data_IF_188447935934
#
_entry.id   IF_188447935934
#
_cell.length_a   1.000
_cell.length_b   1.000
_cell.length_c   1.000
_cell.angle_alpha   90.00
_cell.angle_beta   90.00
_cell.angle_gamma   90.00
#
_symmetry.space_group_name_H-M   'P 1'
#
loop_
_entity.id
_entity.type
_entity.pdbx_description
1 polymer ?
#
# COMPACT_ATOMS: atom_id res chain seq x y z
N UNK A 1 23.78 -1.86 8.10
CA UNK A 1 22.72 -2.24 7.62
C UNK A 1 21.99 -1.71 6.50
N UNK A 2 21.45 -2.02 5.47
CA UNK A 2 20.79 -0.89 4.65
C UNK A 2 19.14 -1.62 3.80
N UNK A 3 18.44 -0.87 4.26
CA UNK A 3 17.02 -0.89 4.16
C UNK A 3 16.93 -0.96 2.49
N UNK A 4 16.07 -2.12 2.07
CA UNK A 4 15.53 -2.40 0.79
C UNK A 4 14.87 -1.29 0.52
N UNK A 5 14.56 -1.30 -1.30
CA UNK A 5 13.69 0.33 -1.80
C UNK A 5 12.56 -0.23 -1.31
N UNK A 6 12.07 -1.13 -1.60
CA UNK A 6 10.71 -2.46 -1.10
C UNK A 6 10.53 -2.20 0.35
N UNK A 7 11.77 -2.46 0.98
CA UNK A 7 10.97 -2.12 2.85
C UNK A 7 10.84 -0.08 3.01
N UNK A 8 11.28 0.14 2.26
CA UNK A 8 11.08 1.86 2.33
C UNK A 8 9.80 2.25 1.91
N UNK A 9 9.48 1.56 0.79
CA UNK A 9 8.12 1.98 -0.21
C UNK A 9 6.87 0.88 0.99
N UNK A 10 7.06 0.25 1.38
CA UNK A 10 5.79 -0.80 2.28
C UNK A 10 5.90 0.25 3.81
N UNK A 11 6.82 0.26 4.10
CA UNK A 11 6.86 1.46 5.34
C UNK A 11 5.88 3.12 4.97
N UNK A 12 6.42 3.68 3.93
CA UNK A 12 5.43 4.84 3.29
C UNK A 12 4.02 4.28 3.19
N UNK A 13 3.64 3.28 2.91
CA UNK A 13 2.28 2.51 2.18
C UNK A 13 1.68 2.39 3.42
N UNK A 14 2.26 1.87 4.48
CA UNK A 14 1.29 1.51 5.52
C UNK A 14 0.85 2.93 5.88
N UNK A 15 2.11 3.61 6.11
CA UNK A 15 2.04 4.96 7.06
C UNK A 15 0.64 5.96 5.94
N UNK A 16 0.67 6.09 4.92
CA UNK A 16 -0.25 6.48 3.92
C UNK A 16 -1.72 6.09 4.07
N UNK A 17 -1.77 4.77 4.67
CA UNK A 17 -2.93 3.85 4.03
C UNK A 17 -3.98 4.37 5.94
N UNK A 18 -2.64 4.00 6.51
CA UNK A 18 -3.29 4.48 8.09
C UNK A 18 -3.72 5.98 8.30
N UNK A 19 -3.33 6.86 7.83
CA UNK A 19 -3.64 8.29 7.49
C UNK A 19 -4.36 8.65 7.15
N UNK A 20 -5.12 7.82 5.97
CA UNK A 20 -6.46 7.74 5.30
C UNK A 20 -7.84 7.73 5.79
N UNK A 21 -8.03 6.66 7.08
CA UNK A 21 -9.09 6.28 8.13
C UNK A 21 -10.25 7.38 8.47
N UNK A 22 -9.80 8.48 8.34
CA UNK A 22 -10.94 9.81 8.79
C UNK A 22 -11.72 10.01 7.96
N UNK A 23 -12.12 8.77 7.02
CA UNK A 23 -13.60 9.09 5.78
C UNK A 23 -13.45 7.82 4.90
N UNK A 24 -12.61 7.24 4.61
CA UNK A 24 -12.55 6.26 3.43
C UNK A 24 -12.43 4.89 4.54
N UNK A 25 -13.64 4.46 3.64
CA UNK A 25 -13.34 2.62 3.88
C UNK A 25 -12.17 2.34 3.14
N UNK A 26 -11.45 2.62 2.09
CA UNK A 26 -10.48 1.42 1.53
C UNK A 26 -9.60 2.67 0.46
N UNK A 27 -8.03 2.38 0.22
CA UNK A 27 -7.76 3.32 -0.67
C UNK A 27 -7.00 2.15 -1.65
N UNK A 28 -7.24 2.60 -2.78
CA UNK A 28 -6.78 2.27 -4.17
C UNK A 28 -5.37 1.45 -3.89
N UNK A 29 -4.59 0.86 -4.61
CA UNK A 29 -3.42 1.03 -5.11
C UNK A 29 -3.07 1.61 -5.81
N UNK A 30 -3.39 2.33 -6.82
CA UNK A 30 -3.22 3.56 -7.48
C UNK A 30 -3.00 4.40 -7.76
N UNK A 31 -4.16 5.14 -5.96
CA UNK A 31 -3.93 6.33 -5.34
C UNK A 31 -2.80 6.48 -4.26
N UNK A 32 -2.20 4.96 -3.83
CA UNK A 32 -0.97 5.19 -2.50
C UNK A 32 0.41 4.74 -3.90
N UNK A 33 0.72 4.51 -5.18
CA UNK A 33 1.48 4.55 -6.16
C UNK A 33 1.20 5.92 -7.00
N UNK A 34 0.48 6.84 -6.78
CA UNK A 34 0.40 7.99 -7.61
C UNK A 34 0.75 9.34 -6.54
N UNK A 35 0.14 9.19 -5.50
CA UNK A 35 0.64 9.52 -4.03
C UNK A 35 1.71 9.82 -3.18
N UNK A 36 2.41 8.39 -3.66
CA UNK A 36 4.06 8.23 -2.89
C UNK A 36 4.63 7.81 -4.01
N UNK A 37 4.75 8.34 -5.16
CA UNK A 37 5.69 8.28 -6.56
C UNK A 37 5.85 7.11 -6.59
N UNK A 38 5.44 6.11 -6.48
CA UNK A 38 5.85 4.66 -6.67
C UNK A 38 5.28 4.01 -7.67
N UNK A 39 6.22 2.91 -8.49
CA UNK A 39 5.45 2.40 -9.80
C UNK A 39 4.54 1.55 -9.35
N UNK A 40 3.34 1.60 -9.98
CA UNK A 40 2.20 0.74 -9.83
C UNK A 40 2.33 -0.24 -9.37
N UNK A 41 2.76 -1.32 -10.83
CA UNK A 41 3.35 -2.60 -10.44
C UNK A 41 4.32 -3.48 -9.48
N UNK A 42 5.50 -2.21 -9.08
CA UNK A 42 6.51 -2.47 -7.69
C UNK A 42 5.57 -2.37 -6.37
N UNK A 43 4.91 -1.50 -6.29
CA UNK A 43 4.10 -1.14 -4.75
C UNK A 43 2.99 -2.56 -4.97
N UNK A 44 2.30 -3.13 -6.26
CA UNK A 44 1.17 -3.99 -5.98
C UNK A 44 2.28 -5.11 -5.62
N UNK A 45 3.47 -5.78 -5.81
CA UNK A 45 4.26 -7.09 -5.34
C UNK A 45 4.73 -6.60 -3.70
N UNK A 46 4.74 -4.89 -3.36
CA UNK A 46 5.01 -4.68 -2.29
C UNK A 46 3.82 -5.41 -1.41
N UNK A 47 2.50 -4.43 -2.01
CA UNK A 47 1.73 -5.08 -1.33
C UNK A 47 0.73 -6.24 -0.78
N UNK A 48 0.68 -6.85 -2.17
CA UNK A 48 0.56 -8.37 -2.12
C UNK A 48 1.23 -9.41 -0.78
N UNK A 49 2.90 -9.12 -0.86
CA UNK A 49 3.98 -9.29 0.32
C UNK A 49 3.10 -8.94 1.50
N UNK A 50 2.48 -7.89 1.83
CA UNK A 50 1.99 -7.62 2.97
C UNK A 50 0.59 -8.20 3.47
N UNK A 51 0.07 -8.43 2.69
CA UNK A 51 -1.03 -8.87 2.11
C UNK A 51 -1.55 -10.05 2.94
N UNK A 52 -0.42 -10.70 2.43
CA UNK A 52 0.05 -12.24 2.66
C UNK A 52 0.59 -12.37 3.95
N UNK A 53 1.37 -11.75 4.48
CA UNK A 53 1.56 -11.47 6.11
C UNK A 53 0.64 -11.04 7.00
N UNK A 54 -0.97 -10.77 6.67
CA UNK A 54 -1.35 -10.29 7.30
C UNK A 54 -1.62 -9.06 8.14
N UNK A 55 -0.59 -7.58 7.24
CA UNK A 55 -0.32 -6.48 7.59
C UNK A 55 -1.59 -5.78 7.07
N UNK A 56 -2.09 -5.73 6.05
CA UNK A 56 -3.03 -4.98 5.26
C UNK A 56 -4.02 -6.29 4.95
N UNK A 57 -5.40 -5.53 4.88
CA UNK A 57 -6.59 -6.26 4.29
C UNK A 57 -6.21 -5.94 2.80
N UNK A 58 -6.92 -6.53 1.85
CA UNK A 58 -7.28 -6.42 0.26
C UNK A 58 -8.62 -6.51 0.10
N UNK A 59 -9.49 -5.75 -0.35
CA UNK A 59 -10.73 -6.32 -0.91
C UNK A 59 -10.68 -5.96 -2.35
N UNK A 60 -11.15 -6.60 -3.33
CA UNK A 60 -11.93 -6.85 -4.41
C UNK A 60 -12.93 -6.31 -5.18
N UNK A 61 -13.05 -5.27 -5.55
CA UNK A 61 -14.58 -4.33 -6.25
C UNK A 61 -14.25 -3.07 -6.80
N UNK A 62 -15.37 -2.81 -6.46
CA UNK A 62 -15.67 -1.55 -7.36
C UNK A 62 -15.59 -0.21 -6.15
N UNK A 63 -15.79 -0.50 -4.82
CA UNK A 63 -15.58 -0.37 -3.92
C UNK A 63 -14.79 -1.18 -2.23
N UNK A 64 -14.17 -1.09 -3.22
CA UNK A 64 -13.41 -2.10 -2.13
C UNK A 64 -12.97 -3.49 -2.70
#
# INVERSE_FOLDING_TARGET
>A
MIFSKATIYGIKSIVYVAKQQNGKDYVSIREIAEKLEIPFHFLTKILQKLTHAGIIVSSKGVKG
#
